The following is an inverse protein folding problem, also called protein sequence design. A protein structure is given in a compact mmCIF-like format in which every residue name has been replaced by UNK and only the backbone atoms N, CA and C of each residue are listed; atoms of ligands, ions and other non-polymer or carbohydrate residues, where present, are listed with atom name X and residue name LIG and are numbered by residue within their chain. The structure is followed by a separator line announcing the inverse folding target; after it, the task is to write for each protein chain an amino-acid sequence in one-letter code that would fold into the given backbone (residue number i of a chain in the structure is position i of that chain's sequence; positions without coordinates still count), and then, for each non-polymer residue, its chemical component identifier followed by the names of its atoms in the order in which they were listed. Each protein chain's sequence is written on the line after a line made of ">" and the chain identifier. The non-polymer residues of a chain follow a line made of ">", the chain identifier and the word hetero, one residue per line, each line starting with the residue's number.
data_IF_603264437668
#
_entry.id   IF_603264437668
#
_cell.length_a   1.000
_cell.length_b   1.000
_cell.length_c   1.000
_cell.angle_alpha   90.00
_cell.angle_beta   90.00
_cell.angle_gamma   90.00
#
_symmetry.space_group_name_H-M   'P 1'
#
loop_
_entity.id
_entity.type
_entity.pdbx_description
1 polymer ?
#
# COMPACT_ATOMS: atom_id res chain seq x y z
N UNK A 1 -12.76 13.61 9.38
CA UNK A 1 -12.86 11.90 9.10
C UNK A 1 -13.38 11.48 8.16
N UNK A 2 -13.04 10.42 7.70
CA UNK A 2 -14.06 9.93 6.01
C UNK A 2 -15.32 9.45 6.05
N UNK A 3 -15.72 8.92 5.21
CA UNK A 3 -17.08 8.80 4.63
C UNK A 3 -17.44 7.36 5.80
N UNK A 4 -18.27 7.76 6.59
CA UNK A 4 -19.37 6.93 6.70
C UNK A 4 -19.95 5.80 6.43
N UNK A 5 -19.69 5.26 5.50
CA UNK A 5 -20.42 4.02 4.90
C UNK A 5 -19.60 2.52 4.42
N UNK A 6 -20.19 1.63 4.17
CA UNK A 6 -19.68 0.32 4.20
C UNK A 6 -19.21 0.31 2.91
N UNK A 7 -18.46 -1.21 2.54
CA UNK A 7 -18.01 -1.03 1.09
C UNK A 7 -18.52 -2.09 0.16
N UNK A 8 -19.18 -1.94 -0.58
CA UNK A 8 -19.69 -2.40 -1.99
C UNK A 8 -18.49 -3.23 -3.35
N UNK A 9 -18.80 -3.88 -3.60
CA UNK A 9 -17.90 -4.28 -5.02
C UNK A 9 -17.48 -3.27 -5.72
N UNK A 10 -16.55 -3.51 -6.41
CA UNK A 10 -15.95 -2.18 -6.98
C UNK A 10 -17.14 -1.46 -8.36
N UNK A 11 -17.37 -0.40 -8.60
CA UNK A 11 -18.57 -0.06 -9.41
C UNK A 11 -17.62 0.40 -10.63
N UNK A 12 -16.43 0.11 -10.85
CA UNK A 12 -15.82 0.51 -12.19
C UNK A 12 -14.88 2.13 -12.21
N UNK A 13 -15.71 2.85 -11.20
CA UNK A 13 -15.05 4.31 -11.35
C UNK A 13 -14.79 4.62 -9.76
N UNK A 14 -15.68 4.95 -8.57
CA UNK A 14 -15.67 5.15 -7.66
C UNK A 14 -14.72 4.08 -6.43
N UNK A 15 -13.68 4.42 -6.34
CA UNK A 15 -12.55 3.56 -5.58
C UNK A 15 -12.76 4.39 -4.14
N UNK A 16 -12.50 3.53 -3.22
CA UNK A 16 -12.82 3.65 -1.83
C UNK A 16 -11.66 2.88 -0.75
N UNK A 17 -11.16 3.90 -0.19
CA UNK A 17 -9.98 3.41 0.45
C UNK A 17 -10.41 3.20 2.31
N UNK A 18 -9.85 2.24 2.50
CA UNK A 18 -9.87 2.16 3.93
C UNK A 18 -8.07 1.89 4.53
N UNK A 19 -8.62 1.87 5.63
CA UNK A 19 -7.32 1.26 6.69
C UNK A 19 -6.49 0.17 6.48
N UNK A 20 -7.18 -1.17 5.72
CA UNK A 20 -7.29 -2.53 5.36
C UNK A 20 -6.58 -2.36 4.05
N UNK A 21 -6.56 -1.23 3.21
CA UNK A 21 -6.52 -1.40 1.61
C UNK A 21 -5.08 -0.37 1.50
N UNK A 22 -4.50 -0.16 2.90
CA UNK A 22 -3.26 0.91 2.93
C UNK A 22 -1.91 -0.51 3.10
N UNK A 23 -0.70 -0.63 2.01
CA UNK A 23 -0.12 -1.70 2.13
C UNK A 23 1.02 -1.42 3.29
N UNK A 24 1.04 -1.77 4.27
CA UNK A 24 1.86 -2.14 5.23
C UNK A 24 3.95 -1.25 5.18
N UNK A 25 3.98 -1.89 4.35
CA UNK A 25 5.41 -1.69 3.97
C UNK A 25 5.70 -0.53 2.98
N UNK A 26 4.96 -0.27 2.14
CA UNK A 26 4.94 0.46 0.46
C UNK A 26 4.07 1.52 0.86
N UNK A 27 3.58 1.55 2.12
CA UNK A 27 2.28 2.85 2.18
C UNK A 27 1.20 2.93 0.91
N UNK A 28 1.18 2.48 0.06
CA UNK A 28 0.61 2.33 -1.19
C UNK A 28 -0.93 1.72 -1.13
N UNK A 29 -1.67 2.39 -1.94
CA UNK A 29 -3.16 1.79 -1.92
C UNK A 29 -3.21 0.72 -2.78
N UNK A 30 -3.38 -0.50 -1.97
CA UNK A 30 -3.46 -1.81 -2.00
C UNK A 30 -4.95 -1.80 -3.41
N UNK A 31 -4.60 -2.26 -4.86
CA UNK A 31 -5.78 -2.24 -6.01
C UNK A 31 -6.26 -3.77 -6.35
N UNK A 32 -5.41 -5.03 -6.10
CA UNK A 32 -6.12 -5.85 -6.00
C UNK A 32 -7.04 -6.25 -5.72
N UNK A 33 -8.26 -5.58 -4.78
CA UNK A 33 -9.42 -6.09 -4.24
C UNK A 33 -10.26 -4.47 -4.02
N UNK A 34 -10.17 -3.66 -5.58
CA UNK A 34 -10.91 -2.60 -4.87
C UNK A 34 -12.62 -2.86 -4.55
N UNK A 35 -13.17 -1.56 -3.60
CA UNK A 35 -14.20 -1.42 -3.89
C UNK A 35 -14.77 -0.15 -3.83
N UNK A 36 -16.28 0.05 -3.62
CA UNK A 36 -16.69 1.45 -3.71
C UNK A 36 -17.69 1.75 -2.17
N UNK A 37 -17.78 3.07 -2.26
CA UNK A 37 -18.57 3.27 -1.23
C UNK A 37 -19.91 2.99 -1.17
N UNK A 38 -20.46 2.03 -0.26
CA UNK A 38 -22.34 1.65 -0.03
C UNK A 38 -22.81 2.99 -0.45
N UNK A 39 -23.10 3.94 -0.20
CA UNK A 39 -23.95 4.84 -0.33
C UNK A 39 -24.07 6.05 -1.75
N UNK A 40 -25.12 6.75 -1.81
CA UNK A 40 -25.00 7.87 -2.72
C UNK A 40 -24.31 9.13 -2.48
N UNK A 41 -23.70 8.91 -3.35
CA UNK A 41 -22.18 9.81 -3.41
C UNK A 41 -22.71 11.40 -4.26
N UNK A 42 -24.13 11.96 -3.96
CA UNK A 42 -24.46 13.14 -4.47
C UNK A 42 -24.01 13.55 -3.26
N UNK A 43 -23.26 15.07 -3.33
CA UNK A 43 -22.88 16.18 -2.18
C UNK A 43 -21.51 15.55 -1.27
N UNK A 44 -21.31 14.06 -1.98
CA UNK A 44 -20.17 13.41 -1.11
C UNK A 44 -18.62 14.30 -1.57
N UNK A 45 -18.58 15.15 -1.99
CA UNK A 45 -17.95 15.61 -2.63
C UNK A 45 -16.37 15.90 -1.50
N UNK A 46 -16.82 16.21 -0.24
CA UNK A 46 -15.94 16.54 0.62
C UNK A 46 -14.65 15.40 0.52
N UNK A 47 -15.43 14.27 0.46
CA UNK A 47 -14.53 12.93 0.93
C UNK A 47 -13.76 12.27 -0.34
N UNK A 48 -13.85 12.94 -1.18
CA UNK A 48 -12.74 12.69 -2.56
C UNK A 48 -11.56 13.56 -1.85
N UNK A 49 -10.59 12.38 -2.33
CA UNK A 49 -8.95 12.91 -2.55
C UNK A 49 -8.79 13.62 -3.18
N UNK A 50 -7.56 14.82 -3.16
CA UNK A 50 -6.98 15.50 -4.26
C UNK A 50 -5.41 15.80 -3.90
N UNK A 51 -4.39 16.07 -4.82
CA UNK A 51 -2.93 15.57 -5.19
C UNK A 51 -2.58 16.04 -4.05
N UNK A 52 -1.71 14.85 -3.25
CA UNK A 52 -0.85 15.50 -1.39
C UNK A 52 -2.19 15.65 -0.43
N UNK A 53 -3.21 14.58 -0.74
CA UNK A 53 -3.56 14.75 0.63
C UNK A 53 -3.01 13.32 1.67
N UNK A 54 -2.84 13.56 2.43
CA UNK A 54 -2.49 12.25 3.23
C UNK A 54 -3.43 11.97 4.55
N UNK A 55 -3.73 10.72 4.23
CA UNK A 55 -4.45 9.85 5.08
C UNK A 55 -3.42 9.33 6.08
N UNK A 56 -4.67 9.07 7.61
CA UNK A 56 -3.80 8.83 8.50
C UNK A 56 -4.96 7.44 9.48
N UNK A 57 -4.51 6.55 9.71
CA UNK A 57 -5.32 5.46 10.32
C UNK A 57 -5.29 5.73 11.82
N UNK A 58 -6.60 5.69 12.33
CA UNK A 58 -7.19 6.23 13.28
C UNK A 58 -7.45 5.19 14.80
N UNK A 59 -7.42 3.73 14.10
CA UNK A 59 -7.77 2.99 15.30
C UNK A 59 -7.27 1.67 15.25
N UNK A 60 -7.17 0.70 16.06
CA UNK A 60 -6.75 -0.66 16.05
C UNK A 60 -4.94 -1.14 15.73
N UNK A 61 -4.92 -2.52 14.96
CA UNK A 61 -3.48 -2.21 14.99
C UNK A 61 -2.82 -1.82 13.75
N UNK A 62 -3.81 -1.14 12.79
CA UNK A 62 -3.26 -0.10 11.87
C UNK A 62 -3.22 1.12 12.17
N UNK A 63 -3.22 1.72 13.50
CA UNK A 63 -3.20 3.06 14.03
C UNK A 63 -1.69 3.84 13.46
N UNK A 64 -1.70 4.67 13.34
CA UNK A 64 -0.61 5.45 12.85
C UNK A 64 -0.22 4.88 11.64
N UNK A 65 -0.80 4.12 10.86
CA UNK A 65 -0.28 3.95 8.97
C UNK A 65 -1.03 5.50 8.62
N UNK A 66 -0.31 5.89 7.69
CA UNK A 66 -0.45 6.76 6.69
C UNK A 66 0.06 6.67 5.01
N UNK A 67 -0.77 7.43 4.57
CA UNK A 67 -0.90 7.08 2.87
C UNK A 67 -0.96 8.77 1.79
N UNK A 68 0.11 8.85 1.11
CA UNK A 68 0.05 9.89 0.55
C UNK A 68 -0.95 9.94 -0.50
N UNK A 69 -2.43 10.48 -0.98
CA UNK A 69 -3.19 10.68 -2.60
C UNK A 69 -2.06 11.31 -3.64
N UNK A 70 -1.80 10.41 -4.98
CA UNK A 70 -1.72 10.42 -5.99
C UNK A 70 -2.86 10.83 -6.99
N UNK A 71 -2.98 11.61 -7.98
CA UNK A 71 -3.46 11.95 -9.10
C UNK A 71 -4.01 10.19 -9.95
N UNK A 72 -2.38 9.58 -9.90
CA UNK A 72 -2.14 8.27 -10.96
C UNK A 72 -3.42 7.36 -9.88
N UNK A 73 -3.99 7.71 -8.72
CA UNK A 73 -4.91 6.54 -7.98
C UNK A 73 -6.15 6.75 -8.56
N UNK A 74 -6.07 7.65 -8.96
CA UNK A 74 -7.92 7.77 -9.76
C UNK A 74 -8.73 8.44 -8.70
N UNK A 75 -10.08 8.33 -9.01
CA UNK A 75 -10.89 9.38 -8.36
C UNK A 75 -11.14 8.44 -6.54
N UNK A 76 -10.96 8.63 -5.57
CA UNK A 76 -10.65 7.79 -4.17
C UNK A 76 -11.81 8.63 -3.31
N UNK A 77 -12.38 7.80 -2.94
CA UNK A 77 -13.15 8.17 -1.72
C UNK A 77 -12.49 7.51 -0.44
N UNK A 78 -12.62 8.13 0.66
CA UNK A 78 -11.67 7.60 2.05
C UNK A 78 -12.63 7.02 2.97
N UNK A 79 -12.70 6.11 3.59
CA UNK A 79 -13.57 5.78 5.02
C UNK A 79 -13.72 6.43 6.48
N UNK A 80 -14.48 6.17 6.86
CA UNK A 80 -14.75 6.85 8.32
C UNK A 80 -13.19 6.02 9.35
N UNK A 81 -12.29 5.38 9.12
CA UNK A 81 -11.73 5.23 10.39
C UNK A 81 -9.75 6.05 9.46
N UNK A 82 -10.34 6.70 8.51
CA UNK A 82 -9.65 7.43 8.27
C UNK A 82 -9.53 8.72 8.19
N UNK A 83 -8.54 9.57 8.83
CA UNK A 83 -8.46 11.20 9.32
C UNK A 83 -7.77 11.65 7.88
N UNK A 84 -7.95 12.47 6.99
CA UNK A 84 -7.41 13.72 6.50
C UNK A 84 -6.59 14.66 6.68
N UNK A 85 -5.57 14.96 6.34
CA UNK A 85 -4.44 15.89 6.56
C UNK A 85 -4.33 16.58 4.49
N UNK A 86 -4.95 17.99 4.99
CA UNK A 86 -4.48 18.45 3.43
C UNK A 86 -3.84 19.73 3.71
N UNK A 87 -2.29 19.61 2.77
CA UNK A 87 -1.03 20.10 3.71
C UNK A 87 -1.23 21.82 2.73
N UNK A 88 -1.31 22.79 3.61
CA UNK A 88 -1.00 24.03 2.87
C UNK A 88 -0.02 24.18 1.91
N UNK A 89 -0.29 25.13 1.02
CA UNK A 89 0.57 25.49 -0.55
C UNK A 89 2.17 25.42 -0.25
N UNK A 90 2.16 26.05 1.56
CA UNK A 90 3.98 26.65 1.54
C UNK A 90 4.19 25.45 2.44
N UNK A 91 4.16 24.38 2.16
CA UNK A 91 4.71 23.13 2.30
C UNK A 91 4.75 22.14 1.06
N UNK A 92 5.85 20.83 1.47
CA UNK A 92 5.83 20.78 0.65
C UNK A 92 4.69 18.69 0.55
N UNK A 93 3.81 18.16 0.42
CA UNK A 93 2.87 16.95 0.74
C UNK A 93 3.91 16.11 1.01
N UNK A 94 4.37 15.10 -0.02
CA UNK A 94 5.51 14.77 0.07
C UNK A 94 6.38 14.24 1.24
N UNK A 95 7.45 16.01 1.18
CA UNK A 95 8.50 16.36 2.27
C UNK A 95 7.48 15.61 3.84
N UNK A 96 6.02 15.95 4.24
CA UNK A 96 5.18 15.94 5.37
C UNK A 96 5.03 14.51 5.73
N UNK A 97 4.86 14.00 4.17
CA UNK A 97 4.36 12.37 3.82
C UNK A 97 5.34 11.58 4.94
N UNK A 98 6.86 11.55 3.88
CA UNK A 98 7.79 11.09 4.33
C UNK A 98 8.21 11.28 6.01
N UNK A 99 8.19 12.20 6.86
CA UNK A 99 8.24 12.35 8.20
C UNK A 99 7.13 11.54 8.79
N UNK A 100 6.28 10.59 8.38
CA UNK A 100 5.35 9.94 8.97
C UNK A 100 5.25 8.67 8.64
N UNK A 101 7.25 8.13 8.24
CA UNK A 101 7.19 7.41 8.01
C UNK A 101 8.88 7.41 9.01
N UNK A 102 9.39 8.19 9.86
CA UNK A 102 10.13 8.20 10.83
C UNK A 102 10.33 7.78 12.10
N UNK A 103 11.44 7.07 12.53
CA UNK A 103 11.23 6.79 14.27
C UNK A 103 10.55 7.32 14.98
N UNK A 104 10.66 8.88 14.53
CA UNK A 104 10.39 9.45 15.73
C UNK A 104 8.62 9.66 15.77
N UNK A 105 8.51 9.71 14.21
CA UNK A 105 6.48 9.57 14.05
C UNK A 105 6.43 8.18 14.67
N UNK A 106 6.71 7.04 14.36
CA UNK A 106 6.50 5.64 15.24
C UNK A 106 6.06 6.07 16.41
N UNK A 107 7.16 6.18 17.44
CA UNK A 107 7.49 6.66 18.78
C UNK A 107 6.60 7.50 19.13
N UNK A 108 6.26 8.74 18.30
CA UNK A 108 4.95 9.27 18.99
C UNK A 108 3.50 8.83 18.86
N UNK A 109 2.98 7.89 17.88
CA UNK A 109 2.01 6.79 17.64
C UNK A 109 2.12 6.13 18.82
N UNK A 110 3.61 5.50 18.89
CA UNK A 110 3.37 4.58 19.64
C UNK A 110 2.57 4.75 21.77
N UNK A 111 2.85 6.25 21.65
CA UNK A 111 3.09 6.83 22.71
C UNK A 111 1.34 7.57 23.06
N UNK A 112 1.29 7.80 21.84
CA UNK A 112 0.20 8.62 22.22
C UNK A 112 -1.65 7.99 21.80
N UNK A 113 -1.47 6.72 21.47
CA UNK A 113 -2.34 5.87 20.42
C UNK A 113 -2.89 5.02 21.68
N UNK A 114 -1.80 4.54 22.97
CA UNK A 114 -1.92 3.84 24.24
C UNK A 114 -3.33 4.54 24.91
N UNK A 115 -4.69 3.33 25.06
CA UNK A 115 -5.58 3.62 25.68
C UNK A 115 -6.36 2.52 26.48
N UNK A 116 -6.98 2.54 27.41
CA UNK A 116 -7.62 1.32 27.95
C UNK A 116 -8.13 0.37 27.65
N UNK A 117 -8.78 0.34 26.26
CA UNK A 117 -10.09 -0.23 25.27
C UNK A 117 -8.68 -0.74 24.09
N UNK A 118 -9.47 -0.55 22.49
CA UNK A 118 -8.47 -0.62 21.15
C UNK A 118 -7.41 0.82 21.24
N UNK A 119 -6.36 0.97 21.09
CA UNK A 119 -5.69 1.68 20.59
C UNK A 119 -5.42 2.52 19.24
N UNK A 120 -5.76 4.01 19.86
CA UNK A 120 -6.43 5.01 18.72
C UNK A 120 -5.68 6.49 19.11
N UNK A 121 -5.75 7.21 17.39
CA UNK A 121 -5.63 8.65 17.79
C UNK A 121 -6.05 9.19 16.86
N UNK A 122 -6.80 10.35 17.36
CA UNK A 122 -7.68 11.68 16.89
C UNK A 122 -7.13 12.09 16.36
N UNK A 123 -7.81 13.13 15.18
CA UNK A 123 -7.24 14.36 14.49
C UNK A 123 -6.87 15.51 15.32
N UNK A 124 -6.59 15.98 16.10
CA UNK A 124 -5.99 16.74 17.28
C UNK A 124 -5.01 16.32 17.32
N UNK A 125 -4.47 14.67 18.41
CA UNK A 125 -3.79 14.17 18.43
C UNK A 125 -2.66 13.67 17.04
N UNK A 126 -3.17 13.84 16.17
CA UNK A 126 -2.29 14.17 14.95
C UNK A 126 -1.57 15.50 14.61
N UNK A 127 -2.84 16.52 14.92
CA UNK A 127 -2.12 18.16 14.56
C UNK A 127 -0.97 18.24 15.43
N UNK A 128 -1.06 17.61 16.85
CA UNK A 128 0.36 18.16 17.69
C UNK A 128 1.79 17.36 17.45
N UNK A 129 1.69 16.24 16.56
CA UNK A 129 2.94 15.72 15.99
C UNK A 129 4.04 16.89 15.24
N UNK A 130 4.88 17.56 15.96
CA UNK A 130 5.77 18.79 15.55
C UNK A 130 6.72 18.14 14.86
N UNK A 131 6.56 18.73 13.21
CA UNK A 131 7.98 18.33 12.69
C UNK A 131 9.06 20.09 12.50
N UNK A 132 10.37 19.28 11.76
CA UNK A 132 11.08 20.06 11.59
C UNK A 132 11.21 21.02 10.13
N UNK A 133 10.93 21.83 9.65
CA UNK A 133 10.92 22.22 8.27
C UNK A 133 11.84 23.30 7.78
N UNK A 134 12.68 22.68 6.57
CA UNK A 134 12.88 23.34 6.34
C UNK A 134 12.72 24.62 5.03
N UNK A 135 13.25 25.38 4.37
CA UNK A 135 12.62 26.31 3.27
C UNK A 135 12.18 25.50 2.00
N UNK A 136 10.95 25.58 1.09
CA UNK A 136 9.86 25.23 0.42
C UNK A 136 10.69 24.22 -0.55
N UNK A 137 12.45 24.71 -1.23
CA UNK A 137 12.46 24.13 -2.05
C UNK A 137 13.57 22.99 -1.67
N UNK A 138 13.95 22.83 -0.45
CA UNK A 138 14.89 22.02 0.04
C UNK A 138 13.79 20.87 0.09
N UNK A 139 12.15 21.36 1.02
CA UNK A 139 11.61 20.13 1.14
C UNK A 139 11.02 19.63 -0.05
N UNK A 140 10.78 19.73 -1.17
CA UNK A 140 10.72 19.69 -2.37
C UNK A 140 11.51 18.56 -2.84
N UNK A 141 13.07 19.24 -3.02
CA UNK A 141 13.92 18.06 -3.08
C UNK A 141 14.31 17.20 -2.15
N UNK A 142 13.81 16.78 -0.92
CA UNK A 142 14.03 16.07 0.02
C UNK A 142 12.96 14.73 -0.78
N UNK A 143 11.29 15.63 -0.15
CA UNK A 143 10.54 14.55 -0.60
C UNK A 143 10.12 14.38 -2.02
N UNK A 144 10.87 14.84 -3.06
CA UNK A 144 11.48 14.06 -4.67
C UNK A 144 12.33 12.87 -4.60
N UNK A 145 13.51 12.93 -3.64
CA UNK A 145 13.97 12.32 -3.25
C UNK A 145 13.72 10.69 -2.82
N UNK A 146 12.86 10.85 -1.72
CA UNK A 146 12.49 9.76 -1.09
C UNK A 146 11.32 8.79 -1.94
N UNK A 147 10.42 9.91 -3.20
CA UNK A 147 9.58 9.51 -3.68
C UNK A 147 9.46 8.43 -4.70
N UNK A 148 11.35 8.85 -5.44
CA UNK A 148 11.74 8.07 -6.37
C UNK A 148 12.16 6.78 -5.83
N UNK A 149 13.10 6.99 -4.68
CA UNK A 149 13.45 5.78 -3.95
C UNK A 149 12.11 4.63 -3.56
N UNK A 150 10.73 5.41 -3.67
CA UNK A 150 9.64 4.39 -2.70
C UNK A 150 9.41 3.74 -4.69
N UNK A 151 9.26 4.68 -5.28
CA UNK A 151 9.20 3.82 -6.77
C UNK A 151 10.07 3.02 -7.06
N UNK A 152 11.11 2.92 -6.80
CA UNK A 152 11.97 1.60 -7.29
C UNK A 152 11.66 0.86 -6.51
N UNK A 153 11.64 1.19 -5.15
CA UNK A 153 10.75 -0.13 -4.11
C UNK A 153 9.71 -1.07 -4.82
N UNK A 154 9.06 -0.11 -5.11
CA UNK A 154 7.36 -0.53 -5.71
C UNK A 154 7.89 -1.73 -6.95
N UNK A 155 8.30 -0.67 -7.62
CA UNK A 155 9.02 -1.46 -9.02
C UNK A 155 9.90 -2.90 -8.80
N UNK A 156 10.83 -2.82 -7.58
CA UNK A 156 11.73 -4.00 -7.65
C UNK A 156 10.94 -4.95 -6.48
N UNK A 157 9.76 -5.08 -6.10
CA UNK A 157 8.94 -5.95 -5.27
C UNK A 157 7.92 -6.16 -6.44
N UNK A 158 7.59 -5.85 -7.25
CA UNK A 158 6.76 -6.10 -8.48
C UNK A 158 7.35 -7.43 -9.27
N UNK A 159 8.46 -6.85 -9.69
CA UNK A 159 9.29 -7.83 -10.58
C UNK A 159 9.87 -8.97 -9.89
N UNK A 160 10.12 -8.73 -8.17
CA UNK A 160 10.19 -9.75 -7.42
C UNK A 160 9.34 -11.09 -7.69
N UNK A 161 8.33 -10.36 -7.33
CA UNK A 161 7.14 -11.27 -7.50
C UNK A 161 6.27 -11.67 -8.72
N UNK A 162 6.45 -11.30 -9.69
CA UNK A 162 6.64 -11.49 -11.26
C UNK A 162 7.24 -12.63 -11.58
N UNK A 163 8.47 -12.79 -10.66
CA UNK A 163 9.74 -13.77 -10.96
C UNK A 163 9.52 -15.00 -10.20
N UNK A 164 8.61 -14.48 -9.08
CA UNK A 164 8.40 -15.90 -8.50
C UNK A 164 7.25 -16.54 -8.56
N UNK A 165 6.53 -15.75 -9.27
CA UNK A 165 5.23 -16.51 -9.91
C UNK A 165 5.75 -17.22 -11.48
N UNK A 166 6.68 -16.84 -11.88
CA UNK A 166 7.43 -17.39 -13.25
C UNK A 166 8.14 -18.71 -12.63
N UNK A 167 8.31 -18.60 -11.52
CA UNK A 167 9.58 -19.84 -10.84
C UNK A 167 8.53 -20.94 -10.76
N UNK A 168 7.48 -20.43 -9.99
CA UNK A 168 6.23 -21.52 -9.30
C UNK A 168 5.65 -21.99 -10.74
N UNK A 169 5.81 -21.04 -12.16
CA UNK A 169 5.15 -21.84 -12.90
C UNK A 169 5.93 -22.90 -13.73
N UNK A 170 7.37 -22.55 -14.01
CA UNK A 170 8.55 -23.32 -14.36
C UNK A 170 8.70 -24.44 -13.52
N UNK A 171 8.44 -24.42 -12.13
CA UNK A 171 8.37 -25.50 -11.82
C UNK A 171 7.31 -26.55 -11.61
N UNK A 172 6.59 -26.69 -12.28
CA UNK A 172 4.86 -27.13 -12.57
C UNK A 172 5.04 -27.84 -13.91
N UNK A 173 6.03 -26.69 -14.64
CA UNK A 173 5.89 -27.42 -16.43
C UNK A 173 7.12 -27.93 -16.66
N UNK A 174 8.40 -27.90 -15.42
CA UNK A 174 9.61 -28.55 -15.78
C UNK A 174 9.75 -29.32 -15.37
N UNK A 175 9.06 -30.20 -14.55
CA UNK A 175 8.66 -31.91 -13.91
C UNK A 175 7.65 -32.18 -14.57
N UNK A 176 7.87 -33.43 -14.89
CA UNK A 176 6.44 -34.36 -15.20
C UNK A 176 5.80 -34.30 -14.26
N UNK A 177 4.21 -34.26 -14.46
CA UNK A 177 3.64 -34.08 -13.42
C UNK A 177 2.75 -36.08 -12.84
N UNK A 178 2.03 -36.27 -12.47
CA UNK A 178 2.00 -37.51 -11.99
C UNK A 178 1.29 -38.50 -13.16
N UNK A 179 1.90 -39.60 -13.61
CA UNK A 179 1.82 -40.70 -14.72
C UNK A 179 2.54 -40.21 -16.04
N UNK A 180 3.35 -38.86 -16.05
CA UNK A 180 3.99 -38.49 -17.42
C UNK A 180 5.20 -38.86 -16.88
N UNK A 181 6.62 -39.19 -18.11
CA UNK A 181 7.47 -39.68 -17.88
C UNK A 181 8.62 -38.42 -18.19
N UNK A 182 8.00 -36.96 -18.98
CA UNK A 182 8.65 -36.55 -19.61
C UNK A 182 8.04 -34.96 -19.47
N UNK A 183 8.89 -33.50 -19.11
CA UNK A 183 7.70 -32.40 -18.54
C UNK A 183 7.62 -31.86 -19.69
N UNK A 184 6.57 -31.24 -19.89
CA UNK A 184 5.71 -30.49 -21.07
C UNK A 184 6.98 -29.33 -21.35
N UNK A 185 8.00 -28.41 -20.60
CA UNK A 185 9.14 -27.01 -20.85
C UNK A 185 9.98 -28.55 -20.71
N UNK A 186 11.20 -28.03 -21.82
CA UNK A 186 12.65 -28.45 -21.48
C UNK A 186 13.68 -27.66 -22.20
N UNK A 187 15.31 -27.84 -22.00
CA UNK A 187 15.83 -27.25 -22.84
C UNK A 187 16.11 -27.61 -23.79
N UNK A 188 16.26 -27.31 -25.18
CA UNK A 188 16.75 -27.67 -26.37
C UNK A 188 17.74 -28.82 -26.39
N UNK A 189 17.62 -30.30 -26.79
CA UNK A 189 18.59 -31.03 -27.11
C UNK A 189 18.09 -32.08 -26.28
N UNK A 190 17.37 -31.93 -25.21
CA UNK A 190 17.01 -32.75 -23.95
C UNK A 190 15.87 -33.74 -24.75
N UNK A 191 15.65 -34.68 -25.26
CA UNK A 191 14.44 -35.70 -25.68
C UNK A 191 14.63 -37.00 -24.70
N UNK A 192 15.43 -37.82 -23.96
CA UNK A 192 15.16 -38.68 -23.36
C UNK A 192 14.24 -38.79 -22.13
N UNK A 193 13.40 -40.19 -21.94
CA UNK A 193 12.51 -40.17 -21.14
C UNK A 193 13.19 -40.01 -19.62
N UNK A 194 12.43 -39.39 -18.54
CA UNK A 194 13.38 -39.33 -16.93
C UNK A 194 12.76 -41.03 -16.60
N UNK A 195 13.68 -41.05 -16.19
CA UNK A 195 13.91 -42.33 -15.04
C UNK A 195 13.43 -41.75 -13.76
N UNK A 196 12.76 -42.85 -12.98
CA UNK A 196 12.07 -42.81 -12.26
C UNK A 196 13.15 -43.19 -11.05
N UNK A 197 13.69 -42.88 -9.76
CA UNK A 197 14.17 -43.14 -8.74
C UNK A 197 13.65 -43.00 -7.52
N UNK A 198 13.83 -43.91 -6.62
CA UNK A 198 14.11 -43.27 -5.12
C UNK A 198 14.86 -42.79 -4.93
N UNK A 199 14.29 -41.24 -4.08
CA UNK A 199 15.16 -40.30 -2.78
C UNK A 199 16.49 -40.67 -2.59
N UNK A 200 16.21 -42.31 -1.87
CA UNK A 200 17.36 -42.78 -1.25
C UNK A 200 18.36 -43.47 -1.93
N UNK A 201 18.07 -43.68 -3.45
CA UNK A 201 19.07 -44.38 -4.74
C UNK A 201 19.73 -42.89 -5.38
N UNK A 202 19.49 -41.61 -4.70
CA UNK A 202 20.19 -40.63 -5.59
C UNK A 202 22.03 -39.79 -4.81
#
# INVERSE_FOLDING_TARGET
>A
YGLNAAAKEYDGENKYIRITDIDDNTHEFLTDNLTSPDIELTGADNYKLTEGDILFARTGASVGKSYIYRNSDGLVYYAGFLIRARIKEEYDAEFVFQNTLTDRYNKYIAVTSQRSGQPGVNAQEYAEFEIKVPKKEEQTKIGTYFRNIDHLITLHQRKCDETKKLKKYMLQKMFPQSGQTVPEIRFSGFTDVWEQRKFGDL
#
